data_IF_586424630592
#
_entry.id   IF_586424630592
#
_cell.length_a   1.000
_cell.length_b   1.000
_cell.length_c   1.000
_cell.angle_alpha   90.00
_cell.angle_beta   90.00
_cell.angle_gamma   90.00
#
_symmetry.space_group_name_H-M   'P 1'
#
loop_
_entity.id
_entity.type
_entity.pdbx_description
1 polymer ?
#
# COMPACT_ATOMS: atom_id res chain seq x y z
N UNK A 1 43.26 -7.63 49.02
CA UNK A 1 43.02 -8.51 47.68
C UNK A 1 41.62 -9.45 48.24
N UNK A 2 40.59 -7.94 47.26
CA UNK A 2 39.31 -8.67 46.98
C UNK A 2 38.52 -8.04 45.36
N UNK A 3 38.74 -8.73 44.60
CA UNK A 3 38.33 -8.35 43.05
C UNK A 3 36.76 -7.82 42.97
N UNK A 4 36.46 -6.62 42.64
CA UNK A 4 35.31 -6.27 42.23
C UNK A 4 34.92 -5.87 41.16
N UNK A 5 33.51 -7.39 41.37
CA UNK A 5 32.95 -7.58 40.42
C UNK A 5 31.95 -6.39 39.74
N UNK A 6 32.57 -5.88 38.97
CA UNK A 6 31.50 -4.94 37.97
C UNK A 6 30.31 -5.87 37.32
N UNK A 7 29.11 -5.95 37.87
CA UNK A 7 28.39 -6.40 37.02
C UNK A 7 27.43 -5.46 36.28
N UNK A 8 27.85 -5.48 34.58
CA UNK A 8 27.39 -4.95 33.78
C UNK A 8 26.15 -5.28 32.95
N UNK A 9 25.11 -4.56 33.41
CA UNK A 9 23.76 -4.80 33.79
C UNK A 9 23.45 -4.60 32.33
N UNK A 10 23.51 -5.41 31.26
CA UNK A 10 22.80 -5.20 30.01
C UNK A 10 21.21 -4.95 29.64
N UNK A 11 20.86 -3.73 30.34
CA UNK A 11 19.63 -3.54 29.67
C UNK A 11 19.35 -3.28 28.40
N UNK A 12 18.39 -4.41 27.80
CA UNK A 12 18.17 -4.69 26.36
C UNK A 12 17.26 -3.66 25.94
N UNK A 13 17.29 -2.89 25.86
CA UNK A 13 15.93 -1.80 24.87
C UNK A 13 15.13 -2.99 23.61
N UNK A 14 14.14 -3.45 24.39
CA UNK A 14 13.54 -3.45 23.20
C UNK A 14 12.53 -2.42 22.04
N UNK A 15 12.77 -1.94 21.40
CA UNK A 15 12.39 -1.08 20.72
C UNK A 15 11.15 -2.01 20.07
N UNK A 16 10.05 -1.70 21.10
CA UNK A 16 8.52 -1.58 19.99
C UNK A 16 8.50 -1.24 18.87
N UNK A 17 9.01 -1.62 17.64
CA UNK A 17 8.60 -1.53 16.28
C UNK A 17 7.24 -1.72 16.22
N UNK A 18 6.61 -0.38 15.06
CA UNK A 18 5.36 -0.16 15.02
C UNK A 18 5.02 -1.44 13.94
N UNK A 19 4.08 -2.36 14.90
CA UNK A 19 3.27 -3.32 13.25
C UNK A 19 2.77 -2.33 12.60
N UNK A 20 3.12 -2.52 11.36
CA UNK A 20 2.47 -2.42 10.26
C UNK A 20 1.22 -2.86 10.47
N UNK A 21 -0.18 -1.94 10.84
CA UNK A 21 -1.19 -3.40 10.07
C UNK A 21 -1.21 -3.61 8.50
N UNK A 22 -1.56 -4.87 8.56
CA UNK A 22 -1.77 -5.53 7.01
C UNK A 22 -3.57 -4.51 6.92
N UNK A 23 -3.26 -4.49 5.94
CA UNK A 23 -4.90 -3.83 5.22
C UNK A 23 -5.86 -5.23 5.10
N UNK A 24 -6.82 -4.52 5.42
CA UNK A 24 -8.01 -5.92 5.63
C UNK A 24 -8.82 -5.71 4.17
N UNK A 25 -8.50 -6.47 3.11
CA UNK A 25 -9.11 -6.80 1.53
C UNK A 25 -10.52 -6.72 1.88
N UNK A 26 -11.17 -6.87 2.64
CA UNK A 26 -12.98 -6.85 2.34
C UNK A 26 -13.22 -5.28 3.03
N UNK A 27 -12.40 -4.65 3.85
CA UNK A 27 -13.07 -3.35 4.21
C UNK A 27 -12.56 -2.58 3.08
N UNK A 28 -11.28 -3.18 1.86
CA UNK A 28 -10.73 -2.04 1.55
C UNK A 28 -11.63 -2.39 0.20
N UNK A 29 -12.33 -3.63 -0.58
CA UNK A 29 -13.13 -3.65 -1.50
C UNK A 29 -14.88 -2.96 -1.15
N UNK A 30 -15.24 -2.55 -0.17
CA UNK A 30 -16.21 -1.07 0.48
C UNK A 30 -15.72 -0.19 0.20
N UNK A 31 -14.43 0.11 0.47
CA UNK A 31 -13.65 1.89 0.41
C UNK A 31 -13.51 1.76 -1.68
N UNK A 32 -13.03 1.06 -1.78
CA UNK A 32 -12.60 0.90 -3.53
C UNK A 32 -13.91 1.20 -4.59
N UNK A 33 -15.15 1.34 -3.97
CA UNK A 33 -16.04 1.21 -4.55
C UNK A 33 -15.86 3.06 -5.70
N UNK A 34 -16.08 3.73 -5.18
CA UNK A 34 -15.59 5.00 -5.54
C UNK A 34 -13.95 5.05 -6.87
N UNK A 35 -13.21 4.35 -6.60
CA UNK A 35 -12.16 4.14 -7.34
C UNK A 35 -12.20 3.65 -9.06
N UNK A 36 -13.61 2.88 -9.24
CA UNK A 36 -14.06 2.13 -10.29
C UNK A 36 -14.24 3.21 -10.92
N UNK A 37 -14.19 3.90 -11.07
CA UNK A 37 -14.96 5.38 -11.89
C UNK A 37 -13.75 5.45 -13.07
N UNK A 38 -12.28 5.77 -12.20
CA UNK A 38 -11.17 5.96 -13.19
C UNK A 38 -10.42 4.52 -13.60
N UNK A 39 -10.18 3.60 -12.32
CA UNK A 39 -9.32 2.42 -12.43
C UNK A 39 -10.40 1.17 -12.79
N UNK A 40 -11.41 1.04 -12.55
CA UNK A 40 -12.54 -0.30 -13.28
C UNK A 40 -12.42 -1.00 -12.00
N UNK A 41 -13.54 -1.70 -11.69
CA UNK A 41 -14.15 -2.30 -10.76
C UNK A 41 -13.53 -3.77 -10.35
N UNK A 42 -12.67 -4.30 -11.19
CA UNK A 42 -11.42 -4.95 -11.26
C UNK A 42 -9.86 -4.60 -10.99
N UNK A 43 -9.98 -3.00 -11.10
CA UNK A 43 -8.37 -2.33 -11.31
C UNK A 43 -7.92 -3.15 -12.25
N UNK A 44 -8.86 -3.12 -13.23
CA UNK A 44 -8.38 -2.60 -14.91
C UNK A 44 -9.22 -1.63 -15.27
N UNK A 45 -8.39 -0.79 -15.61
CA UNK A 45 -8.45 0.44 -15.97
C UNK A 45 -8.97 0.78 -17.85
N UNK A 46 -10.30 1.19 -17.69
CA UNK A 46 -10.70 1.27 -19.53
C UNK A 46 -10.35 3.36 -19.50
N UNK A 47 -10.06 3.81 -18.48
CA UNK A 47 -9.94 5.09 -18.64
C UNK A 47 -8.07 5.60 -19.66
N UNK A 48 -8.30 6.55 -19.94
CA UNK A 48 -6.79 6.34 -20.82
C UNK A 48 -5.96 6.66 -19.94
N UNK A 49 -5.88 7.81 -19.04
CA UNK A 49 -4.99 8.18 -17.71
C UNK A 49 -5.33 7.62 -16.89
N UNK A 50 -5.69 6.36 -16.88
CA UNK A 50 -5.86 5.77 -15.31
C UNK A 50 -5.54 5.00 -15.31
N UNK A 51 -3.83 4.58 -14.51
CA UNK A 51 -3.39 2.95 -14.38
C UNK A 51 -4.15 1.86 -14.03
N UNK A 52 -3.83 0.76 -14.04
CA UNK A 52 -4.52 -0.87 -13.73
C UNK A 52 -3.63 -0.72 -11.84
N UNK A 53 -4.74 -1.09 -11.37
CA UNK A 53 -4.31 -0.88 -9.99
C UNK A 53 -4.38 -2.91 -9.75
N UNK A 54 -5.18 -3.65 -10.36
CA UNK A 54 -5.12 -4.55 -10.62
C UNK A 54 -3.64 -5.64 -9.97
N UNK A 55 -3.52 -6.47 -8.80
CA UNK A 55 -2.16 -7.40 -8.84
C UNK A 55 -1.14 -6.21 -8.64
N UNK A 56 -1.37 -4.87 -8.09
CA UNK A 56 0.17 -3.88 -7.65
C UNK A 56 0.45 -4.53 -6.50
N UNK A 57 1.63 -4.29 -6.08
CA UNK A 57 2.07 -4.56 -4.63
C UNK A 57 1.68 -3.61 -3.73
N UNK A 58 0.95 -4.30 -2.79
CA UNK A 58 0.31 -3.50 -1.86
C UNK A 58 1.24 -2.52 -0.81
N UNK A 59 2.32 -2.71 -0.93
CA UNK A 59 2.91 -1.87 -0.47
C UNK A 59 3.80 -0.30 -1.37
N UNK A 60 3.41 -0.84 -2.78
CA UNK A 60 3.46 0.57 -3.69
C UNK A 60 2.46 1.13 -4.22
N UNK A 61 0.91 0.38 -3.75
CA UNK A 61 -0.07 1.19 -3.50
C UNK A 61 0.36 2.12 -2.71
N UNK A 62 0.23 1.88 -1.67
CA UNK A 62 0.32 2.55 -0.13
C UNK A 62 1.47 3.81 -0.28
N UNK A 63 2.49 3.61 -0.72
CA UNK A 63 3.40 4.28 -1.22
C UNK A 63 3.23 5.38 -1.95
N UNK A 64 2.23 5.16 -3.30
CA UNK A 64 1.62 5.76 -4.29
C UNK A 64 0.39 6.60 -3.60
N UNK A 65 -0.34 6.19 -2.80
CA UNK A 65 -1.02 7.51 -2.13
C UNK A 65 -0.41 8.59 -1.16
N UNK A 66 0.12 7.72 -0.34
CA UNK A 66 1.40 8.64 0.84
C UNK A 66 2.30 9.86 -0.50
N UNK A 67 2.87 9.89 -1.30
CA UNK A 67 3.10 9.93 -2.29
C UNK A 67 2.45 11.31 -2.73
N UNK A 68 1.11 11.36 -3.41
CA UNK A 68 -0.42 11.45 -3.60
C UNK A 68 -0.27 12.49 -2.72
N UNK A 69 -0.68 12.05 -1.28
CA UNK A 69 -1.03 12.95 -0.47
C UNK A 69 0.63 13.82 0.40
N UNK A 70 1.09 13.88 0.28
CA UNK A 70 2.77 14.66 0.63
C UNK A 70 2.51 15.77 -0.91
N UNK A 71 2.14 15.52 -1.71
CA UNK A 71 2.73 16.46 -3.05
C UNK A 71 3.62 15.83 -3.82
N UNK A 72 4.65 14.97 -2.80
CA UNK A 72 5.83 14.22 -3.92
C UNK A 72 4.83 13.62 -5.07
N UNK A 73 4.44 13.08 -5.41
CA UNK A 73 3.73 12.65 -6.90
C UNK A 73 2.45 13.57 -6.67
N UNK A 74 2.43 14.19 -8.06
CA UNK A 74 1.22 15.60 -8.29
C UNK A 74 0.66 15.06 -9.54
N UNK A 75 -0.65 14.94 -9.26
CA UNK A 75 -1.67 14.43 -10.09
C UNK A 75 -2.97 15.07 -9.41
N UNK A 76 -3.98 15.93 -10.51
CA UNK A 76 -5.06 16.82 -9.69
C UNK A 76 -6.22 15.87 -8.96
N UNK A 77 -6.34 15.20 -9.51
CA UNK A 77 -7.57 13.83 -8.90
C UNK A 77 -6.75 13.44 -8.01
N UNK A 78 -5.75 12.35 -7.81
CA UNK A 78 -5.29 11.65 -6.79
C UNK A 78 -5.25 11.92 -5.64
N UNK A 79 -4.57 13.18 -5.79
CA UNK A 79 -3.72 14.46 -4.63
C UNK A 79 -5.22 14.30 -3.80
N UNK A 80 -5.94 14.84 -4.51
CA UNK A 80 -7.73 15.19 -3.73
C UNK A 80 -8.45 13.58 -3.40
N UNK A 81 -8.07 12.43 -3.96
CA UNK A 81 -8.71 11.47 -3.26
C UNK A 81 -7.59 10.49 -1.74
N UNK A 82 -6.48 11.30 -2.56
CA UNK A 82 -5.30 10.75 -0.99
C UNK A 82 -5.66 11.39 0.16
N UNK A 83 -5.91 12.54 0.07
CA UNK A 83 -5.82 13.51 1.29
C UNK A 83 -7.69 13.40 1.74
N UNK A 84 -8.58 12.28 1.19
CA UNK A 84 -10.25 12.30 1.96
C UNK A 84 -9.71 11.20 2.46
N UNK A 85 -8.75 10.09 2.31
CA UNK A 85 -9.25 8.82 3.11
C UNK A 85 -7.95 8.74 3.88
N UNK A 86 -8.20 7.80 4.98
CA UNK A 86 -7.28 7.70 6.71
C UNK A 86 -6.06 6.63 5.98
N UNK A 87 -4.67 6.60 6.75
CA UNK A 87 -4.11 5.49 6.67
C UNK A 87 -4.19 4.19 6.33
N UNK A 88 -5.75 3.69 7.20
CA UNK A 88 -6.25 2.40 7.67
C UNK A 88 -6.68 2.11 6.17
N UNK A 89 -7.53 3.02 5.99
CA UNK A 89 -8.50 3.30 4.62
C UNK A 89 -7.49 3.04 3.13
N UNK A 90 -6.65 3.45 3.54
CA UNK A 90 -5.22 3.26 2.18
C UNK A 90 -4.53 2.16 2.36
N UNK A 91 -4.20 1.32 3.80
CA UNK A 91 -3.85 0.13 3.98
C UNK A 91 -5.00 -0.93 3.22
N UNK A 92 -6.07 -0.60 3.44
CA UNK A 92 -7.51 -1.21 3.01
C UNK A 92 -7.11 -1.47 1.72
N UNK A 93 -7.49 -0.40 0.98
CA UNK A 93 -7.74 -0.26 -0.32
C UNK A 93 -6.63 -0.83 -1.26
N UNK A 94 -5.25 -0.53 -0.56
CA UNK A 94 -3.82 -1.45 -1.24
C UNK A 94 -3.86 -2.88 -1.16
N UNK A 95 -4.66 -3.06 0.09
CA UNK A 95 -4.45 -4.55 0.40
C UNK A 95 -5.49 -5.74 -0.70
N UNK A 96 -6.72 -4.71 -0.67
CA UNK A 96 -7.94 -5.15 -1.91
C UNK A 96 -7.40 -5.24 -3.21
N UNK A 97 -6.71 -4.56 -3.77
CA UNK A 97 -5.99 -4.12 -5.17
C UNK A 97 -4.85 -4.82 -5.30
N UNK A 98 -4.22 -5.52 -4.57
CA UNK A 98 -3.57 -6.30 -4.48
C UNK A 98 -3.32 -7.69 -4.17
N UNK A 99 -4.39 -8.28 -3.86
CA UNK A 99 -5.43 -9.58 -3.98
C UNK A 99 -6.10 -9.54 -4.74
N UNK A 100 -5.86 -8.91 -5.97
CA UNK A 100 -6.48 -9.46 -7.19
C UNK A 100 -4.66 -10.17 -8.28
N UNK A 101 -5.62 -11.27 -8.83
CA UNK A 101 -4.56 -12.14 -9.76
C UNK A 101 -4.93 -11.92 -11.04
N UNK A 102 -3.34 -11.62 -11.54
CA UNK A 102 -3.55 -11.19 -12.77
C UNK A 102 -2.63 -12.47 -13.59
N UNK A 103 -3.06 -12.79 -14.79
CA UNK A 103 -1.83 -13.55 -15.74
C UNK A 103 -1.67 -12.74 -17.06
N UNK A 104 -0.48 -12.71 -17.14
CA UNK A 104 0.04 -12.05 -18.33
C UNK A 104 0.55 -13.31 -19.45
N UNK A 105 0.11 -12.95 -20.96
CA UNK A 105 0.84 -13.96 -21.57
C UNK A 105 1.35 -13.17 -22.21
N UNK A 106 3.00 -14.15 -23.07
CA UNK A 106 4.06 -13.31 -23.47
C UNK A 106 3.83 -13.97 -24.95
N UNK A 107 3.05 -12.87 -25.98
CA UNK A 107 2.95 -13.64 -27.62
C UNK A 107 3.81 -14.22 -27.82
N UNK A 108 3.52 -15.37 -29.06
CA UNK A 108 4.26 -16.40 -29.50
C UNK A 108 5.93 -16.04 -30.24
N UNK A 109 5.06 -14.62 -31.15
CA UNK A 109 6.30 -14.09 -31.82
C UNK A 109 7.48 -13.55 -30.73
N UNK A 110 7.19 -13.72 -29.26
CA UNK A 110 7.92 -12.59 -28.69
C UNK A 110 8.95 -13.68 -27.61
N UNK A 111 8.35 -14.96 -28.20
CA UNK A 111 8.82 -16.13 -26.81
C UNK A 111 10.53 -16.19 -27.26
#
# INVERSE_FOLDING_TARGET
>A
MRPIQCAAILAASLLAAPMAHAGDPQLGKQAAGACAACHGRDGIAMAPDAPNLAGQPESYLVEQFLAYRSGERAHEQMTLIAQSVDEAEIEDIAAYFAAIEITATVPDALR
#
